data_IF_663760289374
#
_entry.id   IF_663760289374
#
_cell.length_a   1.000
_cell.length_b   1.000
_cell.length_c   1.000
_cell.angle_alpha   90.00
_cell.angle_beta   90.00
_cell.angle_gamma   90.00
#
_symmetry.space_group_name_H-M   'P 1'
#
loop_
_entity.id
_entity.type
_entity.pdbx_description
1 polymer ?
#
# COMPACT_ATOMS: atom_id res chain seq x y z
N UNK A 1 -21.75 -8.00 13.39
CA UNK A 1 -20.49 -8.39 12.04
C UNK A 1 -21.68 -8.40 10.39
N UNK A 2 -20.83 -7.97 9.35
CA UNK A 2 -21.14 -7.81 8.17
C UNK A 2 -21.19 -9.49 7.82
N UNK A 3 -22.29 -9.53 6.74
CA UNK A 3 -22.25 -10.90 6.52
C UNK A 3 -21.47 -11.26 5.09
N UNK A 4 -21.41 -10.51 4.03
CA UNK A 4 -21.00 -10.36 3.11
C UNK A 4 -20.12 -9.03 2.28
N UNK A 5 -18.85 -8.78 2.18
CA UNK A 5 -17.49 -8.30 1.96
C UNK A 5 -16.86 -8.09 0.54
N UNK A 6 -16.52 -7.17 0.06
CA UNK A 6 -16.12 -6.93 -1.46
C UNK A 6 -15.06 -5.68 -1.05
N UNK A 7 -13.79 -6.03 -1.92
CA UNK A 7 -12.83 -5.05 -2.15
C UNK A 7 -12.85 -4.60 -3.16
N UNK A 8 -12.93 -3.39 -3.55
CA UNK A 8 -12.79 -2.79 -4.97
C UNK A 8 -11.35 -2.15 -4.83
N UNK A 9 -10.12 -2.64 -5.63
CA UNK A 9 -9.28 -1.57 -6.58
C UNK A 9 -8.39 -1.67 -8.06
N UNK A 10 -7.47 -1.19 -8.04
CA UNK A 10 -6.61 -1.10 -8.93
C UNK A 10 -6.48 -2.81 -9.70
N UNK A 11 -6.61 -3.17 -8.60
CA UNK A 11 -5.81 -5.05 -8.56
C UNK A 11 -6.39 -5.84 -9.54
N UNK A 12 -6.15 -7.01 -10.92
CA UNK A 12 -6.62 -7.53 -11.43
C UNK A 12 -7.40 -9.03 -10.49
N UNK A 13 -7.38 -8.76 -9.57
CA UNK A 13 -8.08 -9.80 -8.85
C UNK A 13 -9.24 -9.79 -8.34
N UNK A 14 -9.98 -11.24 -8.92
CA UNK A 14 -11.74 -11.35 -8.72
C UNK A 14 -11.93 -12.64 -7.82
N UNK A 15 -13.00 -12.23 -6.95
CA UNK A 15 -13.09 -13.23 -6.29
C UNK A 15 -12.40 -13.31 -4.87
N UNK A 16 -12.28 -14.41 -4.32
CA UNK A 16 -11.69 -14.52 -2.92
C UNK A 16 -10.11 -14.99 -3.16
N UNK A 17 -9.63 -14.45 -2.36
CA UNK A 17 -8.19 -14.89 -2.04
C UNK A 17 -7.54 -15.61 -0.59
N UNK A 18 -6.97 -16.00 -1.01
CA UNK A 18 -6.59 -17.32 0.36
C UNK A 18 -4.82 -17.06 1.32
N UNK A 19 -4.65 -17.49 2.05
CA UNK A 19 -3.38 -17.32 2.91
C UNK A 19 -1.98 -17.69 1.82
N UNK A 20 -2.46 -18.20 0.75
CA UNK A 20 -0.94 -18.40 0.03
C UNK A 20 -0.62 -17.58 -1.13
N UNK A 21 -1.58 -16.46 -0.78
CA UNK A 21 -1.23 -15.47 -1.80
C UNK A 21 -0.33 -14.71 -1.97
N UNK A 22 0.53 -14.20 -2.93
CA UNK A 22 1.96 -14.28 -2.80
C UNK A 22 1.93 -12.78 -2.41
N UNK A 23 1.37 -12.12 -2.25
CA UNK A 23 1.55 -10.62 -1.93
C UNK A 23 0.50 -10.58 -0.60
N UNK A 24 1.42 -9.99 0.34
CA UNK A 24 1.23 -9.51 1.52
C UNK A 24 0.44 -8.44 2.13
N UNK A 25 0.10 -7.37 1.07
CA UNK A 25 -0.34 -6.38 1.12
C UNK A 25 -1.16 -6.22 1.90
N UNK A 26 -0.95 -4.66 2.19
CA UNK A 26 -2.58 -4.24 3.82
C UNK A 26 -3.86 -4.87 3.60
N UNK A 27 -4.42 -4.44 2.19
CA UNK A 27 -5.38 -4.61 1.66
C UNK A 27 -6.19 -6.22 1.65
N UNK A 28 -5.00 -7.08 0.63
CA UNK A 28 -5.07 -8.49 0.95
C UNK A 28 -4.85 -8.78 2.05
N UNK A 29 -4.36 -8.82 3.00
CA UNK A 29 -4.61 -9.23 4.20
C UNK A 29 -6.05 -9.03 4.95
N UNK A 30 -6.49 -7.98 5.30
CA UNK A 30 -7.74 -7.15 5.49
C UNK A 30 -8.68 -8.30 4.69
N UNK A 31 -8.47 -8.58 3.41
CA UNK A 31 -9.72 -9.17 2.67
C UNK A 31 -9.57 -10.80 2.72
N UNK A 32 -8.45 -11.31 3.19
CA UNK A 32 -8.62 -12.41 3.83
C UNK A 32 -9.33 -12.44 5.12
N UNK A 33 -8.81 -11.94 5.80
CA UNK A 33 -9.56 -11.69 7.87
C UNK A 33 -11.26 -11.56 7.19
N UNK A 34 -11.48 -11.28 6.83
CA UNK A 34 -12.66 -10.89 6.61
C UNK A 34 -13.80 -11.52 5.55
N UNK A 35 -13.03 -12.85 4.78
CA UNK A 35 -13.73 -13.53 4.26
C UNK A 35 -14.27 -12.82 2.57
N UNK A 36 -13.76 -11.92 2.40
CA UNK A 36 -14.53 -11.08 1.63
C UNK A 36 -13.78 -11.24 -0.15
N UNK A 37 -14.43 -11.04 -1.52
CA UNK A 37 -14.47 -10.97 -2.68
C UNK A 37 -13.89 -9.89 -2.85
N UNK A 38 -12.67 -9.62 -4.07
CA UNK A 38 -12.40 -9.13 -4.65
C UNK A 38 -13.18 -8.87 -5.86
N UNK A 39 -13.01 -7.09 -6.33
CA UNK A 39 -13.65 -6.93 -7.10
C UNK A 39 -12.96 -5.66 -8.38
N UNK A 40 -12.06 -5.97 -9.56
CA UNK A 40 -11.90 -4.96 -9.70
C UNK A 40 -12.14 -3.27 -10.43
N UNK A 41 -12.14 -2.57 -10.47
CA UNK A 41 -13.22 -0.99 -10.42
C UNK A 41 -13.31 -1.55 -12.11
N UNK A 42 -12.71 -2.19 -13.00
CA UNK A 42 -13.18 -2.47 -14.27
C UNK A 42 -14.54 -3.20 -14.66
N UNK A 43 -14.52 -3.61 -13.78
CA UNK A 43 -15.69 -4.85 -13.35
C UNK A 43 -17.10 -4.48 -13.05
N UNK A 44 -18.18 -5.67 -12.60
CA UNK A 44 -19.49 -5.46 -11.79
C UNK A 44 -18.96 -6.44 -10.84
N UNK A 45 -19.37 -6.06 -9.86
CA UNK A 45 -19.97 -7.44 -8.61
C UNK A 45 -20.92 -8.19 -9.05
N UNK A 46 -19.90 -9.49 -8.54
CA UNK A 46 -21.06 -10.84 -8.97
C UNK A 46 -22.46 -10.31 -8.29
N UNK A 47 -22.81 -9.81 -7.14
CA UNK A 47 -23.94 -9.71 -6.26
C UNK A 47 -23.81 -8.64 -5.74
N UNK A 48 -24.74 -8.42 -4.00
CA UNK A 48 -24.78 -7.67 -3.34
C UNK A 48 -23.76 -8.12 -2.03
N UNK A 49 -23.19 -6.67 -1.61
CA UNK A 49 -22.50 -7.24 -0.10
C UNK A 49 -23.30 -6.16 0.96
N UNK A 50 -23.07 -6.71 2.18
CA UNK A 50 -23.32 -5.70 3.46
C UNK A 50 -22.14 -4.77 3.27
N UNK A 51 -20.68 -4.57 3.02
CA UNK A 51 -19.97 -3.09 2.94
C UNK A 51 -18.89 -3.66 1.57
N UNK A 52 -18.83 -2.30 0.74
CA UNK A 52 -17.91 -2.55 0.10
C UNK A 52 -16.48 -1.80 0.47
N UNK A 53 -15.42 -2.20 -0.04
CA UNK A 53 -14.23 -1.22 0.84
C UNK A 53 -13.14 -0.64 -0.51
N UNK A 54 -13.33 0.02 -0.86
CA UNK A 54 -12.36 0.91 -1.67
C UNK A 54 -11.72 1.61 -1.18
N UNK A 55 -10.82 1.56 -1.97
CA UNK A 55 -9.11 2.32 -1.63
C UNK A 55 -8.88 2.84 -3.21
N UNK A 56 -9.30 4.65 -2.93
CA UNK A 56 -9.08 5.56 -3.98
C UNK A 56 -7.70 5.44 -4.55
N UNK A 57 -7.26 4.96 -5.84
CA UNK A 57 -6.22 4.90 -6.39
C UNK A 57 -5.79 6.32 -6.48
N UNK A 58 -4.44 6.18 -6.84
CA UNK A 58 -3.59 7.70 -6.97
C UNK A 58 -3.90 8.02 -8.44
N UNK A 59 -4.28 6.72 -9.49
CA UNK A 59 -4.20 7.11 -10.79
C UNK A 59 -6.00 7.57 -11.09
N UNK A 60 -6.42 7.49 -10.16
CA UNK A 60 -8.48 7.74 -10.32
C UNK A 60 -8.63 8.51 -8.82
N UNK A 61 -8.34 9.99 -8.65
CA UNK A 61 -9.02 10.07 -7.05
C UNK A 61 -10.02 10.94 -7.42
N UNK A 62 -10.60 11.21 -8.67
CA UNK A 62 -11.80 11.70 -9.27
C UNK A 62 -12.68 10.54 -8.76
N UNK A 63 -12.93 9.51 -9.19
CA UNK A 63 -13.36 8.30 -9.15
C UNK A 63 -14.92 8.61 -8.09
N UNK A 64 -16.19 8.46 -8.85
CA UNK A 64 -17.30 8.52 -8.17
C UNK A 64 -17.60 7.47 -6.78
N UNK A 65 -17.40 6.71 -5.33
CA UNK A 65 -17.43 6.34 -4.66
C UNK A 65 -18.56 5.64 -4.42
N UNK A 66 -19.89 6.92 -4.75
CA UNK A 66 -21.44 6.80 -4.79
C UNK A 66 -21.93 5.56 -5.95
N UNK A 67 -20.96 5.41 -6.61
CA UNK A 67 -21.06 4.44 -8.21
C UNK A 67 -21.47 2.96 -6.97
N UNK A 68 -20.88 2.69 -6.06
CA UNK A 68 -20.63 1.22 -5.72
C UNK A 68 -21.99 1.04 -4.91
N UNK A 69 -22.59 1.78 -4.69
CA UNK A 69 -23.99 1.66 -3.83
C UNK A 69 -24.95 1.30 -4.49
N UNK A 70 -24.97 0.82 -5.67
CA UNK A 70 -25.67 0.09 -5.77
C UNK A 70 -25.39 -1.56 -5.94
N UNK A 71 -24.41 -1.71 -5.34
CA UNK A 71 -24.11 -2.97 -4.84
C UNK A 71 -23.79 -3.27 -3.83
N UNK A 72 -23.08 -2.65 -2.30
CA UNK A 72 -23.08 -2.36 -1.16
C UNK A 72 -23.74 -0.98 -0.62
N UNK A 73 -24.23 -1.78 0.44
CA UNK A 73 -25.20 -0.99 1.32
C UNK A 73 -24.78 0.14 2.18
N UNK A 74 -23.12 -0.70 2.40
CA UNK A 74 -22.49 0.28 3.27
C UNK A 74 -21.11 0.60 2.47
N UNK A 75 -20.04 1.53 2.13
CA UNK A 75 -19.28 1.98 1.70
C UNK A 75 -18.03 2.60 2.80
N UNK A 76 -16.46 1.95 2.87
CA UNK A 76 -15.88 2.13 3.41
C UNK A 76 -14.82 2.71 2.49
N UNK A 77 -13.58 3.84 2.54
CA UNK A 77 -12.79 4.13 2.34
C UNK A 77 -11.66 3.81 2.95
N UNK A 78 -10.67 3.14 2.36
CA UNK A 78 -9.76 2.47 3.39
C UNK A 78 -8.28 3.30 2.45
N UNK A 79 -7.43 4.19 3.63
CA UNK A 79 -6.50 4.47 3.17
C UNK A 79 -5.24 3.98 2.59
N UNK A 80 -4.98 3.94 1.54
CA UNK A 80 -3.76 3.45 0.41
C UNK A 80 -2.66 3.32 1.36
N UNK A 81 -1.97 4.80 1.29
CA UNK A 81 -1.09 5.52 2.03
C UNK A 81 -0.83 6.64 2.72
N UNK A 82 -0.47 7.73 3.12
CA UNK A 82 -0.13 8.70 3.82
C UNK A 82 -1.32 9.39 3.52
N UNK A 83 -1.27 10.23 4.45
CA UNK A 83 -3.01 10.88 4.62
C UNK A 83 -2.57 12.23 3.49
N UNK A 84 -1.50 12.59 3.74
CA UNK A 84 -1.26 13.76 2.79
C UNK A 84 -0.84 13.39 1.37
N UNK A 85 -0.96 11.97 0.88
CA UNK A 85 -0.62 11.92 -0.12
C UNK A 85 -1.76 12.66 -1.67
N UNK A 86 -2.37 12.88 -1.19
CA UNK A 86 -3.42 13.43 -2.57
C UNK A 86 -2.77 15.07 -2.24
N UNK A 87 -2.24 15.64 -1.79
CA UNK A 87 -1.47 17.32 -1.80
C UNK A 87 -1.01 17.24 -3.56
N UNK A 88 -0.46 15.62 -4.01
CA UNK A 88 0.20 16.14 -5.05
C UNK A 88 -1.25 16.06 -6.54
N UNK A 89 -2.41 15.81 -6.29
CA UNK A 89 -3.44 15.92 -7.36
C UNK A 89 -3.18 17.57 -7.55
N UNK A 90 -4.52 17.97 -8.35
CA UNK A 90 -5.07 18.97 -8.61
C UNK A 90 -5.80 19.75 -7.95
N UNK A 91 -6.05 20.64 -7.39
CA UNK A 91 -7.21 21.39 -6.62
C UNK A 91 -8.53 20.85 -7.01
N UNK A 92 -8.98 20.73 -8.22
CA UNK A 92 -10.11 19.75 -8.60
C UNK A 92 -9.92 18.60 -8.01
N UNK A 93 -9.52 17.60 -8.25
CA UNK A 93 -9.07 15.95 -7.99
C UNK A 93 -8.85 16.17 -6.07
N UNK A 94 -8.21 17.06 -5.57
CA UNK A 94 -8.24 17.03 -4.32
C UNK A 94 -9.62 17.15 -3.64
N UNK A 95 -10.79 18.42 -3.86
CA UNK A 95 -11.85 18.35 -3.65
C UNK A 95 -13.18 17.01 -3.70
N UNK A 96 -12.38 16.89 -5.10
CA UNK A 96 -13.23 15.47 -5.36
C UNK A 96 -12.88 13.94 -4.43
N UNK A 97 -11.83 14.06 -4.40
CA UNK A 97 -11.31 12.91 -2.97
C UNK A 97 -11.67 13.50 -1.95
N UNK A 98 -11.41 14.66 -1.90
CA UNK A 98 -12.29 14.82 -0.01
C UNK A 98 -13.98 14.78 0.39
N UNK A 99 -14.76 15.10 -1.24
CA UNK A 99 -16.07 14.51 -1.18
C UNK A 99 -15.87 13.14 -1.33
N UNK A 100 -15.22 12.21 -1.99
CA UNK A 100 -15.43 11.04 -1.73
C UNK A 100 -15.60 10.68 -0.47
N UNK A 101 -14.42 10.48 0.36
CA UNK A 101 -13.74 10.18 1.84
C UNK A 101 -15.23 10.76 2.86
N UNK A 102 -15.62 12.16 2.10
CA UNK A 102 -17.12 12.22 3.26
C UNK A 102 -18.18 11.33 2.78
N UNK A 103 -18.47 11.40 1.62
CA UNK A 103 -19.92 10.63 1.15
C UNK A 103 -19.39 8.90 1.61
N UNK A 104 -18.22 8.15 2.11
CA UNK A 104 -18.39 7.15 3.00
C UNK A 104 -19.30 7.03 4.25
N UNK A 105 -19.38 5.67 4.18
CA UNK A 105 -19.99 5.56 5.70
C UNK A 105 -18.84 5.26 6.75
N UNK A 106 -17.59 4.84 6.56
CA UNK A 106 -16.50 5.28 7.29
C UNK A 106 -15.37 5.59 6.18
N UNK A 107 -14.25 6.01 7.44
CA UNK A 107 -12.84 5.88 6.79
C UNK A 107 -11.83 5.23 7.63
N UNK A 108 -11.30 4.02 6.98
CA UNK A 108 -10.34 3.46 7.56
C UNK A 108 -8.96 3.87 7.29
N UNK A 109 -8.31 4.27 8.50
CA UNK A 109 -7.14 5.00 8.44
C UNK A 109 -6.13 3.90 9.28
N UNK A 110 -4.85 4.03 8.71
CA UNK A 110 -3.43 3.20 9.65
C UNK A 110 -3.64 3.84 10.73
N UNK A 111 -3.13 5.30 10.73
CA UNK A 111 -2.55 5.18 12.39
C UNK A 111 -3.53 5.99 13.27
N UNK A 112 -3.48 6.38 14.48
CA UNK A 112 -4.21 7.10 15.51
C UNK A 112 -4.24 8.36 15.18
N UNK A 113 -2.88 9.03 14.75
CA UNK A 113 -2.62 10.36 14.55
C UNK A 113 -3.92 10.70 13.14
N UNK A 114 -3.99 10.29 12.44
CA UNK A 114 -4.46 10.11 10.70
C UNK A 114 -6.32 10.34 11.18
N UNK A 115 -6.90 10.32 12.55
CA UNK A 115 -7.92 10.17 12.52
C UNK A 115 -8.61 11.17 12.99
N UNK A 116 -7.64 12.51 13.14
CA UNK A 116 -7.82 13.90 13.25
C UNK A 116 -7.97 14.39 12.41
N UNK A 117 -7.06 14.16 11.25
CA UNK A 117 -6.90 14.50 9.74
C UNK A 117 -8.31 14.54 8.64
N UNK A 118 -8.79 13.36 8.71
CA UNK A 118 -9.75 12.82 8.17
C UNK A 118 -11.08 13.74 8.83
N UNK A 119 -10.96 13.49 10.17
CA UNK A 119 -12.13 14.30 10.96
C UNK A 119 -12.11 15.86 11.00
N UNK A 120 -11.00 16.33 10.59
CA UNK A 120 -10.94 17.91 9.89
C UNK A 120 -11.18 18.15 8.69
N UNK A 121 -11.15 17.15 7.51
CA UNK A 121 -11.40 16.97 6.66
C UNK A 121 -13.37 16.88 6.33
N UNK A 122 -13.92 16.67 7.87
CA UNK A 122 -15.45 16.77 7.37
C UNK A 122 -15.70 15.16 7.51
N UNK A 123 -14.99 13.99 7.43
CA UNK A 123 -15.32 12.93 7.55
C UNK A 123 -16.23 12.43 8.83
N UNK A 124 -17.71 11.79 8.33
CA UNK A 124 -18.50 11.17 9.92
C UNK A 124 -18.29 10.47 10.88
N UNK A 125 -17.52 8.96 10.40
CA UNK A 125 -17.20 8.28 10.71
C UNK A 125 -15.44 7.61 10.72
N UNK A 126 -14.50 7.27 11.23
CA UNK A 126 -13.14 7.64 10.90
C UNK A 126 -12.43 6.60 12.02
N UNK A 127 -12.13 4.97 11.80
CA UNK A 127 -11.48 4.09 12.41
C UNK A 127 -10.26 3.78 11.94
N UNK A 128 -9.33 3.38 12.92
CA UNK A 128 -8.35 3.16 12.62
C UNK A 128 -8.32 1.25 12.71
N UNK A 129 -7.73 1.12 11.34
CA UNK A 129 -7.41 -0.22 11.14
C UNK A 129 -6.34 -0.14 11.18
N UNK A 130 -5.36 -1.37 11.96
CA UNK A 130 -4.35 -0.94 11.57
C UNK A 130 -3.52 -1.87 10.17
N UNK A 131 -2.88 -1.98 10.26
CA UNK A 131 -1.74 -2.18 8.88
C UNK A 131 -1.55 -3.77 9.40
N UNK A 132 -2.39 -4.70 8.25
CA UNK A 132 -2.27 -6.20 8.43
C UNK A 132 -1.14 -6.59 7.75
N UNK A 133 -0.16 -7.72 8.23
CA UNK A 133 0.52 -8.66 7.73
C UNK A 133 0.26 -9.63 8.26
N UNK A 134 0.10 -11.12 7.19
CA UNK A 134 -0.39 -12.21 7.95
C UNK A 134 0.97 -12.94 7.14
N UNK A 135 1.35 -13.91 8.91
CA UNK A 135 2.42 -14.48 9.22
C UNK A 135 3.25 -15.72 7.93
N UNK A 136 1.74 -15.71 7.46
CA UNK A 136 2.03 -17.74 6.93
C UNK A 136 2.95 -17.29 5.71
N UNK A 137 2.64 -15.63 5.21
CA UNK A 137 4.03 -15.07 4.05
C UNK A 137 5.70 -15.15 4.63
N UNK A 138 5.81 -15.31 5.74
CA UNK A 138 7.08 -15.08 6.05
C UNK A 138 7.19 -16.62 7.13
N UNK A 139 6.73 -17.50 7.53
CA UNK A 139 7.14 -18.58 8.02
C UNK A 139 8.01 -19.43 7.38
N UNK A 140 8.35 -19.14 5.81
CA UNK A 140 8.83 -20.06 4.88
C UNK A 140 10.04 -19.57 4.19
N UNK A 141 10.07 -18.21 5.19
CA UNK A 141 11.35 -17.48 4.84
C UNK A 141 12.41 -17.94 5.19
N UNK A 142 13.58 -17.99 4.82
CA UNK A 142 15.19 -18.18 4.40
C UNK A 142 16.05 -17.53 4.80
N UNK A 143 16.33 -17.50 6.59
CA UNK A 143 17.58 -16.94 6.46
C UNK A 143 18.79 -16.95 6.83
N UNK A 144 19.96 -16.02 5.69
CA UNK A 144 20.99 -16.30 5.44
C UNK A 144 21.66 -16.13 7.04
N UNK A 145 22.71 -17.76 7.40
CA UNK A 145 23.59 -17.13 8.47
C UNK A 145 24.48 -15.90 8.31
N UNK A 146 24.92 -16.20 6.88
CA UNK A 146 26.30 -14.99 6.88
C UNK A 146 25.71 -13.86 5.71
N UNK A 147 25.53 -12.98 6.56
CA UNK A 147 24.57 -11.63 6.24
C UNK A 147 25.15 -10.86 5.30
N UNK A 148 25.39 -9.83 4.78
CA UNK A 148 26.57 -9.13 4.25
C UNK A 148 25.63 -7.95 3.67
N UNK A 149 26.07 -6.04 3.77
CA UNK A 149 26.25 -5.27 2.95
C UNK A 149 24.49 -4.47 3.82
N UNK A 150 24.15 -3.91 2.53
CA UNK A 150 23.00 -3.23 3.20
C UNK A 150 22.17 -3.17 2.21
N UNK A 151 20.81 -3.33 2.53
CA UNK A 151 19.45 -3.04 1.12
C UNK A 151 18.77 -2.01 1.49
N UNK A 152 18.67 -1.28 0.24
CA UNK A 152 17.71 -0.16 0.33
C UNK A 152 16.00 -0.71 0.14
N UNK A 153 15.33 0.02 1.28
CA UNK A 153 13.63 0.01 1.27
C UNK A 153 13.52 0.67 0.09
N UNK A 154 12.88 0.89 -1.29
CA UNK A 154 11.81 1.72 -1.76
C UNK A 154 12.88 2.34 -3.19
N UNK A 155 12.16 2.66 -4.01
CA UNK A 155 12.59 3.84 -5.01
C UNK A 155 13.62 5.20 -4.53
N UNK A 156 14.56 5.87 -5.99
CA UNK A 156 14.66 7.14 -4.98
C UNK A 156 13.24 8.16 -5.74
N UNK A 157 12.18 8.02 -5.89
CA UNK A 157 11.30 8.79 -5.76
C UNK A 157 11.20 9.78 -4.41
N UNK A 158 10.84 10.83 -5.10
CA UNK A 158 10.82 11.77 -4.04
C UNK A 158 9.85 11.46 -2.28
N UNK A 159 8.73 10.47 -2.87
CA UNK A 159 8.04 9.96 -2.12
C UNK A 159 8.30 8.63 -1.31
N UNK A 160 9.72 8.13 -1.34
CA UNK A 160 9.82 6.76 -0.97
C UNK A 160 11.44 7.18 0.05
N UNK A 161 11.83 8.59 -0.35
CA UNK A 161 13.07 8.89 -0.09
C UNK A 161 14.40 8.15 0.17
N UNK A 162 14.18 7.80 -1.35
CA UNK A 162 15.58 6.07 -1.46
C UNK A 162 17.00 7.26 -1.46
N UNK A 163 16.98 8.23 -1.87
CA UNK A 163 18.51 9.39 -1.96
C UNK A 163 18.60 9.26 -0.41
N UNK A 164 17.79 9.92 0.41
CA UNK A 164 18.53 9.89 2.08
C UNK A 164 18.61 8.17 2.44
N UNK A 165 18.18 7.46 1.93
CA UNK A 165 18.10 6.06 2.16
C UNK A 165 20.04 5.72 1.96
N UNK A 166 19.90 6.18 0.88
CA UNK A 166 21.79 6.09 -0.02
C UNK A 166 22.15 6.45 0.91
N UNK A 167 22.09 7.85 1.16
CA UNK A 167 22.97 8.85 1.67
C UNK A 167 23.52 7.90 3.20
N UNK A 168 22.57 7.68 3.95
CA UNK A 168 22.55 7.06 5.31
C UNK A 168 23.59 5.82 4.79
N UNK A 169 23.26 4.89 4.31
CA UNK A 169 23.77 3.49 3.94
C UNK A 169 25.42 3.59 3.29
N UNK A 170 25.18 4.79 2.55
CA UNK A 170 27.10 5.14 1.53
C UNK A 170 27.85 5.45 3.05
N UNK A 171 27.74 6.67 4.19
CA UNK A 171 27.97 7.02 5.37
C UNK A 171 28.69 5.45 6.39
N UNK A 172 27.96 4.67 6.00
CA UNK A 172 28.52 3.17 6.95
C UNK A 172 29.71 1.89 6.17
N UNK A 173 30.03 2.36 5.02
CA UNK A 173 30.65 1.63 4.28
C UNK A 173 30.94 0.26 3.93
N UNK A 174 29.64 -0.35 3.80
CA UNK A 174 28.92 -1.87 3.35
C UNK A 174 28.67 -1.46 2.12
N UNK A 175 28.71 -2.46 0.85
CA UNK A 175 28.05 -2.72 0.13
C UNK A 175 26.28 -2.30 0.45
N UNK A 176 26.12 -1.96 -0.89
CA UNK A 176 24.55 -1.08 -1.06
C UNK A 176 23.87 -2.28 -2.03
N UNK A 177 22.56 -2.35 -1.90
CA UNK A 177 21.68 -3.07 -3.08
C UNK A 177 21.05 -2.41 -2.86
N UNK A 178 20.22 -2.03 -4.00
CA UNK A 178 18.68 -1.78 -4.18
C UNK A 178 18.20 -3.00 -5.07
N UNK A 179 16.82 -2.61 -4.99
CA UNK A 179 15.74 -3.58 -5.86
C UNK A 179 14.79 -2.18 -6.00
N UNK A 180 14.79 -1.39 -7.12
CA UNK A 180 13.66 -0.71 -7.74
C UNK A 180 12.46 -1.32 -8.54
N UNK A 181 12.15 -1.95 -7.76
CA UNK A 181 10.76 -2.69 -8.37
C UNK A 181 10.44 -2.57 -9.48
N UNK A 182 10.98 -2.33 -10.47
CA UNK A 182 10.89 -2.05 -12.32
C UNK A 182 10.79 0.15 -11.93
N UNK A 183 11.13 0.59 -10.88
CA UNK A 183 10.34 1.96 -10.95
C UNK A 183 12.26 2.78 -10.85
N UNK A 184 13.52 2.34 -11.04
CA UNK A 184 14.75 2.91 -11.61
C UNK A 184 14.62 4.11 -12.27
N UNK A 185 14.93 4.99 -11.62
CA UNK A 185 14.91 6.69 -12.18
C UNK A 185 16.16 7.31 -13.09
N UNK A 186 16.08 7.53 -14.39
CA UNK A 186 17.44 7.54 -14.90
C UNK A 186 18.51 8.36 -14.27
N UNK A 187 18.41 9.10 -13.14
CA UNK A 187 19.30 9.45 -12.54
C UNK A 187 20.03 8.39 -11.48
N UNK A 188 19.34 7.60 -11.36
CA UNK A 188 19.99 6.37 -10.30
C UNK A 188 21.58 5.59 -10.80
N UNK A 189 21.29 6.01 -12.43
CA UNK A 189 22.49 5.47 -13.02
C UNK A 189 23.96 6.83 -12.69
N UNK A 190 23.61 7.67 -12.07
CA UNK A 190 24.85 8.61 -11.49
C UNK A 190 24.96 7.89 -10.43
N UNK A 191 24.48 7.55 -9.95
CA UNK A 191 25.14 6.98 -8.05
C UNK A 191 26.02 6.09 -8.43
N UNK A 192 26.93 6.15 -8.19
CA UNK A 192 27.69 5.06 -7.95
C UNK A 192 27.95 4.26 -6.56
N UNK A 193 28.24 3.07 -6.73
CA UNK A 193 28.40 1.80 -5.75
C UNK A 193 27.29 1.27 -5.13
N UNK A 194 25.70 1.53 -6.36
CA UNK A 194 24.76 0.78 -5.96
C UNK A 194 25.01 -0.57 -7.21
N UNK A 195 24.69 -2.03 -6.34
CA UNK A 195 24.22 -2.80 -7.20
C UNK A 195 22.42 -2.93 -7.19
N UNK A 196 22.32 -3.13 -8.86
CA UNK A 196 20.69 -3.24 -8.57
C UNK A 196 20.37 -4.77 -8.85
N UNK A 197 19.39 -5.08 -8.04
CA UNK A 197 18.42 -6.13 -8.55
C UNK A 197 17.53 -5.66 -9.47
N UNK A 198 16.87 -7.22 -10.12
CA UNK A 198 16.15 -7.02 -11.14
C UNK A 198 14.97 -6.69 -10.27
N UNK A 199 13.48 -6.33 -10.90
CA UNK A 199 11.98 -6.38 -10.06
C UNK A 199 12.01 -8.23 -9.54
N UNK A 200 11.43 -8.14 -8.33
CA UNK A 200 11.04 -9.39 -7.55
C UNK A 200 9.06 -9.81 -7.55
N UNK A 201 9.04 -10.55 -7.34
CA UNK A 201 7.53 -10.40 -6.62
C UNK A 201 7.71 -10.30 -4.92
N UNK A 202 7.02 -10.17 -4.16
CA UNK A 202 6.78 -9.63 -2.73
C UNK A 202 7.84 -10.68 -2.13
N UNK A 203 7.70 -12.11 -2.55
CA UNK A 203 7.85 -13.54 -1.84
C UNK A 203 9.66 -13.74 -1.90
N UNK A 204 9.96 -13.10 -3.35
CA UNK A 204 11.39 -13.47 -3.59
C UNK A 204 11.81 -12.36 -2.77
N UNK A 205 11.29 -10.55 -2.94
CA UNK A 205 11.45 -10.18 -1.40
C UNK A 205 12.50 -10.12 -0.74
N UNK A 206 11.28 -10.70 -0.03
CA UNK A 206 11.31 -11.06 1.61
C UNK A 206 12.30 -12.13 1.71
N UNK A 207 12.48 -13.04 1.02
CA UNK A 207 13.68 -13.60 0.65
C UNK A 207 14.97 -13.26 0.41
N UNK A 208 15.11 -12.12 -0.77
CA UNK A 208 16.18 -11.54 -0.44
C UNK A 208 16.78 -10.54 0.38
N UNK A 209 15.65 -10.05 1.47
CA UNK A 209 15.97 -9.24 2.89
C UNK A 209 17.06 -9.76 3.48
N UNK A 210 16.55 -11.72 4.07
CA UNK A 210 17.05 -12.07 4.42
C UNK A 210 18.83 -11.89 4.72
N UNK A 211 18.97 -12.15 3.36
CA UNK A 211 20.74 -12.08 2.92
C UNK A 211 21.23 -11.14 3.69
N UNK A 212 21.15 -10.00 4.25
CA UNK A 212 21.56 -8.53 4.32
C UNK A 212 21.37 -8.31 5.84
N UNK A 213 22.48 -7.55 5.83
CA UNK A 213 22.77 -6.98 7.48
C UNK A 213 21.72 -6.71 8.28
N UNK A 214 21.49 -5.15 7.06
CA UNK A 214 20.58 -4.10 7.36
C UNK A 214 19.69 -3.86 6.51
N UNK A 215 18.38 -3.90 6.45
CA UNK A 215 17.79 -3.01 5.92
C UNK A 215 17.48 -1.52 5.88
N UNK A 216 17.60 -0.50 4.83
CA UNK A 216 17.43 0.98 5.04
C UNK A 216 16.24 1.21 4.35
N UNK A 217 14.86 2.03 4.99
CA UNK A 217 14.17 2.64 4.36
C UNK A 217 13.74 3.78 5.24
N UNK A 218 13.92 4.85 4.22
CA UNK A 218 13.38 6.09 5.05
C UNK A 218 12.15 6.66 4.40
N UNK A 219 11.17 6.98 5.25
CA UNK A 219 10.02 8.03 4.58
C UNK A 219 9.86 9.30 4.82
N UNK A 220 9.63 10.31 3.96
CA UNK A 220 9.66 11.70 4.25
C UNK A 220 8.35 11.83 5.26
N UNK A 221 8.71 12.98 5.97
CA UNK A 221 6.91 13.25 6.89
C UNK A 221 7.33 14.56 6.66
N UNK A 222 5.91 14.93 6.27
CA UNK A 222 5.40 16.30 5.87
C UNK A 222 5.21 17.13 7.17
#
# INVERSE_FOLDING_TARGET
>A
MFGSVVFFSESQIVGKVDRTFPNARNDIAWSIMMDADWCPYSQIPKGKYDLGVVTIPKTKPDMDINSFRQWCDKIVVMQEGPHWYFQDYSVEQQFKFIENIRNADWVWCHNKSDVKYYKGLGCKDVRVMRTLMLPEGLDSTQYSSDKEGIILGGNFTSWYSGLDSYLIAHSVNEPITNVSMGRKQPEEDMIPDIKYLPYMSWREWIDECGKYKVGIHMMRTH
#
